data_IF_321204536208
#
_entry.id   IF_321204536208
#
_cell.length_a   1.000
_cell.length_b   1.000
_cell.length_c   1.000
_cell.angle_alpha   90.00
_cell.angle_beta   90.00
_cell.angle_gamma   90.00
#
_symmetry.space_group_name_H-M   'P 1'
#
loop_
_entity.id
_entity.type
_entity.pdbx_description
1 polymer ?
#
# COMPACT_ATOMS: atom_id res chain seq x y z
N UNK A 1 2.74 10.16 26.16
CA UNK A 1 2.82 9.14 25.19
C UNK A 1 2.61 8.27 27.26
N UNK A 2 3.80 8.23 27.98
CA UNK A 2 3.50 7.28 28.70
C UNK A 2 2.60 7.30 29.94
N UNK A 3 2.13 8.55 29.99
CA UNK A 3 0.57 8.86 30.85
C UNK A 3 -0.52 8.71 30.30
N UNK A 4 -0.56 8.88 28.73
CA UNK A 4 -2.04 8.18 28.06
C UNK A 4 -1.78 6.66 27.54
N UNK A 5 -0.81 6.19 27.73
CA UNK A 5 -0.92 4.47 28.43
C UNK A 5 -0.92 4.31 29.26
N UNK A 6 -0.09 4.93 30.55
CA UNK A 6 -0.66 4.43 31.98
C UNK A 6 -2.23 4.34 32.41
N UNK A 7 -2.90 5.76 31.92
CA UNK A 7 -4.19 6.19 31.20
C UNK A 7 -5.12 5.29 31.28
N UNK A 8 -5.05 4.52 29.80
CA UNK A 8 -5.54 3.52 29.70
C UNK A 8 -7.19 3.55 29.27
N UNK A 9 -8.23 2.72 29.78
CA UNK A 9 -9.53 2.97 29.48
C UNK A 9 -9.98 3.81 30.18
N UNK A 10 -9.64 5.05 31.52
CA UNK A 10 -9.67 5.97 32.21
C UNK A 10 -9.33 7.36 31.27
N UNK A 11 -8.92 6.90 30.16
CA UNK A 11 -8.43 8.35 28.87
C UNK A 11 -9.91 8.83 28.36
N UNK A 12 -9.85 9.48 28.03
CA UNK A 12 -11.17 10.65 27.69
C UNK A 12 -10.37 10.62 25.96
N UNK A 13 -9.58 10.59 25.77
CA UNK A 13 -8.58 11.28 24.87
C UNK A 13 -9.22 10.19 23.18
N UNK A 14 -9.86 11.16 22.39
CA UNK A 14 -10.43 10.39 20.92
C UNK A 14 -9.64 10.37 20.14
N UNK A 15 -8.63 11.66 20.12
CA UNK A 15 -7.98 12.02 19.18
C UNK A 15 -6.46 12.21 19.62
N UNK A 16 -5.50 11.73 19.11
CA UNK A 16 -4.24 12.04 19.74
C UNK A 16 -3.38 12.11 18.63
N UNK A 17 -2.72 13.65 18.47
CA UNK A 17 -2.28 14.18 17.26
C UNK A 17 -0.53 14.80 17.84
N UNK A 18 -0.20 14.75 17.94
CA UNK A 18 1.48 15.07 17.71
C UNK A 18 2.25 15.01 17.00
N UNK A 19 1.97 15.03 15.24
CA UNK A 19 2.56 15.03 14.23
C UNK A 19 3.00 16.60 14.27
N UNK A 20 4.28 16.52 13.64
CA UNK A 20 5.23 17.72 13.06
C UNK A 20 6.10 18.27 14.38
N UNK A 21 6.43 17.59 14.91
CA UNK A 21 6.89 17.81 16.16
C UNK A 21 8.79 17.80 16.12
N UNK A 22 9.43 17.99 17.46
CA UNK A 22 10.83 17.24 17.19
C UNK A 22 10.30 16.20 18.45
N UNK A 23 9.92 15.27 18.86
CA UNK A 23 9.92 14.21 19.75
C UNK A 23 11.00 12.72 19.45
N UNK A 24 11.41 12.75 20.06
CA UNK A 24 12.49 11.85 19.98
C UNK A 24 12.33 10.71 20.75
N UNK A 25 13.03 9.54 20.80
CA UNK A 25 13.13 8.19 21.40
C UNK A 25 12.25 7.26 21.09
N UNK A 26 11.41 5.93 21.64
CA UNK A 26 10.61 4.81 20.42
C UNK A 26 9.24 5.69 20.67
N UNK A 27 8.83 4.78 19.10
CA UNK A 27 7.12 5.18 18.70
C UNK A 27 6.71 4.67 20.26
N UNK A 28 5.39 5.82 20.59
CA UNK A 28 4.75 5.55 21.74
C UNK A 28 4.07 4.39 22.18
N UNK A 29 3.98 3.74 22.60
CA UNK A 29 2.90 2.59 22.52
C UNK A 29 1.37 3.14 22.66
N UNK A 30 0.52 2.48 21.88
CA UNK A 30 -0.95 2.55 21.42
C UNK A 30 -1.64 1.99 22.56
N UNK A 31 -2.31 2.59 23.32
CA UNK A 31 -2.95 2.06 24.45
C UNK A 31 -4.04 0.97 24.37
N UNK A 32 -3.82 -0.40 24.43
CA UNK A 32 -4.46 -1.22 23.93
C UNK A 32 -5.92 -1.35 25.00
N UNK A 33 -6.05 -0.53 26.22
CA UNK A 33 -7.10 -0.71 26.44
C UNK A 33 -8.29 1.07 26.29
N UNK A 34 -7.35 1.90 25.26
CA UNK A 34 -8.07 3.21 25.49
C UNK A 34 -9.61 2.94 24.33
N UNK A 35 -10.57 2.85 24.88
CA UNK A 35 -11.77 1.94 24.19
C UNK A 35 -12.42 3.38 23.28
N UNK A 36 -11.88 4.49 23.40
CA UNK A 36 -12.50 5.38 22.48
C UNK A 36 -11.40 5.98 21.95
N UNK A 37 -10.23 5.95 21.51
CA UNK A 37 -9.14 6.64 21.42
C UNK A 37 -9.39 5.95 19.78
N UNK A 38 -9.55 7.20 18.61
CA UNK A 38 -10.08 6.63 17.61
C UNK A 38 -8.68 7.34 16.12
N UNK A 39 -7.96 8.21 16.67
CA UNK A 39 -6.63 8.62 15.60
C UNK A 39 -5.67 8.68 16.55
N UNK A 40 -4.71 8.08 16.09
CA UNK A 40 -3.21 8.07 16.68
C UNK A 40 -1.83 8.41 15.77
N UNK A 41 -2.38 9.99 16.06
CA UNK A 41 -1.03 11.01 15.05
C UNK A 41 0.20 10.67 15.22
N UNK A 42 1.62 10.15 15.46
CA UNK A 42 2.75 10.92 15.68
C UNK A 42 3.87 10.67 14.61
N UNK A 43 3.52 11.75 13.08
CA UNK A 43 4.30 11.50 11.66
C UNK A 43 4.80 12.72 12.15
N UNK A 44 5.83 12.80 11.08
CA UNK A 44 6.82 14.35 11.16
C UNK A 44 7.40 14.26 12.30
N UNK A 45 8.24 13.49 12.88
CA UNK A 45 9.01 14.08 14.24
C UNK A 45 10.27 12.92 14.24
N UNK A 46 11.17 12.91 15.30
CA UNK A 46 12.55 12.21 14.91
C UNK A 46 12.44 11.07 16.11
N UNK A 47 11.53 10.09 16.08
CA UNK A 47 11.26 8.80 16.73
C UNK A 47 12.34 8.10 16.11
N UNK A 48 13.00 7.30 16.84
CA UNK A 48 13.58 5.98 16.86
C UNK A 48 13.45 4.23 17.42
N UNK A 49 13.89 3.55 16.55
CA UNK A 49 13.82 2.08 17.14
C UNK A 49 12.58 1.51 16.67
N UNK A 50 12.11 0.46 17.47
CA UNK A 50 11.24 -0.06 16.56
C UNK A 50 9.28 0.20 16.67
N UNK A 51 8.47 -0.61 15.61
CA UNK A 51 7.09 -0.01 15.50
C UNK A 51 6.31 -1.28 17.33
N UNK A 52 5.77 -0.45 17.65
CA UNK A 52 4.56 -1.32 18.70
C UNK A 52 4.45 -2.82 18.05
N UNK A 53 4.85 -3.51 18.78
CA UNK A 53 4.67 -5.33 18.66
C UNK A 53 2.83 -5.79 18.67
N UNK A 54 2.16 -5.18 19.79
CA UNK A 54 0.70 -5.09 20.29
C UNK A 54 0.11 -4.36 19.17
N UNK A 55 -1.48 -4.90 19.38
CA UNK A 55 -2.49 -4.43 18.26
C UNK A 55 -3.19 -2.86 18.90
N UNK A 56 -3.28 -1.83 18.24
CA UNK A 56 -3.70 -1.27 19.12
C UNK A 56 -5.21 -1.46 19.35
N UNK A 57 -6.23 -0.26 20.35
CA UNK A 57 -7.09 -0.33 20.94
C UNK A 57 -8.15 -0.71 19.38
N UNK A 58 -9.45 -1.54 19.90
CA UNK A 58 -10.12 -1.72 18.71
C UNK A 58 -11.08 -0.87 18.24
N UNK A 59 -11.08 0.58 18.76
CA UNK A 59 -11.07 1.82 18.73
C UNK A 59 -10.98 2.71 17.87
N UNK A 60 -9.61 2.51 17.35
CA UNK A 60 -8.67 2.90 16.59
C UNK A 60 -9.15 2.60 14.92
N UNK A 61 -9.07 3.95 14.66
CA UNK A 61 -9.32 4.18 13.00
C UNK A 61 -8.37 4.69 12.05
N UNK A 62 -7.32 5.36 12.60
CA UNK A 62 -6.37 6.49 11.98
C UNK A 62 -5.04 5.97 12.61
N UNK A 63 -3.77 4.87 12.26
CA UNK A 63 -2.16 5.07 13.10
C UNK A 63 -1.56 5.42 11.94
N UNK A 64 -0.98 6.44 12.26
CA UNK A 64 -0.30 7.26 11.13
C UNK A 64 0.82 7.53 12.40
N UNK A 65 2.25 7.22 11.59
CA UNK A 65 3.62 7.41 12.47
C UNK A 65 4.39 7.48 10.75
N UNK A 66 3.77 8.25 10.07
CA UNK A 66 5.07 8.22 8.69
C UNK A 66 5.54 9.40 9.12
N UNK A 67 6.69 9.45 8.54
CA UNK A 67 7.63 10.41 8.26
C UNK A 67 9.23 10.43 9.28
N UNK A 68 9.38 9.53 9.98
CA UNK A 68 10.27 8.91 11.21
C UNK A 68 11.34 8.62 10.90
N UNK A 69 12.44 8.93 10.45
CA UNK A 69 13.39 8.29 9.40
C UNK A 69 14.28 7.67 10.55
N UNK A 70 13.76 7.29 12.06
CA UNK A 70 14.60 6.62 12.74
C UNK A 70 14.50 5.32 13.29
N UNK A 71 12.41 5.17 12.42
CA UNK A 71 11.64 4.20 12.98
C UNK A 71 12.25 2.86 12.32
N UNK A 72 13.00 1.67 12.71
CA UNK A 72 13.55 0.77 11.36
C UNK A 72 12.82 -0.97 12.52
N UNK A 73 13.59 -1.95 11.78
CA UNK A 73 13.01 -3.21 12.02
C UNK A 73 11.73 -3.62 10.89
N UNK A 74 11.16 -4.27 11.34
CA UNK A 74 9.97 -5.40 10.78
C UNK A 74 8.85 -4.51 11.03
N UNK A 75 7.76 -4.59 10.01
CA UNK A 75 6.42 -4.62 10.15
C UNK A 75 5.86 -5.75 11.19
N UNK A 76 5.80 -5.67 12.69
CA UNK A 76 5.11 -6.70 13.36
C UNK A 76 3.60 -7.08 12.88
N UNK A 77 3.97 -8.56 12.52
CA UNK A 77 2.71 -9.80 12.16
C UNK A 77 1.56 -9.32 13.35
N UNK A 78 1.82 -9.51 14.39
CA UNK A 78 0.77 -8.99 15.75
C UNK A 78 0.15 -7.52 15.69
N UNK A 79 0.90 -6.25 15.14
CA UNK A 79 0.10 -5.25 14.99
C UNK A 79 -1.31 -5.02 14.35
N UNK A 80 -1.50 -6.16 13.26
CA UNK A 80 -2.80 -5.99 13.20
C UNK A 80 -3.49 -7.12 13.03
N UNK A 81 -4.72 -7.12 13.92
CA UNK A 81 -5.34 -7.94 14.71
C UNK A 81 -6.69 -7.99 13.76
N UNK A 82 -6.92 -8.90 13.21
CA UNK A 82 -8.06 -9.30 12.30
C UNK A 82 -9.41 -8.71 12.54
N UNK A 83 -10.12 -8.57 13.68
CA UNK A 83 -11.25 -7.83 14.16
C UNK A 83 -10.85 -5.84 14.19
N UNK A 84 -9.78 -5.66 13.63
CA UNK A 84 -9.53 -3.98 13.61
C UNK A 84 -10.32 -3.23 12.90
N UNK A 85 -10.51 -2.17 13.54
CA UNK A 85 -11.24 -0.91 12.55
C UNK A 85 -11.09 -0.52 11.91
N UNK A 86 -9.47 -0.22 11.76
CA UNK A 86 -8.28 0.67 11.28
C UNK A 86 -9.20 1.06 10.01
N UNK A 87 -9.24 1.77 9.41
CA UNK A 87 -9.46 2.69 8.48
C UNK A 87 -8.23 2.95 7.43
N UNK A 88 -7.53 3.66 8.13
CA UNK A 88 -5.88 4.82 7.20
C UNK A 88 -4.41 4.17 8.53
N UNK A 89 -3.65 3.41 7.71
CA UNK A 89 -2.43 3.08 8.19
C UNK A 89 -1.86 3.71 7.66
N UNK A 90 -0.67 4.90 7.92
CA UNK A 90 -0.05 5.08 7.35
C UNK A 90 1.50 5.17 7.74
N UNK A 91 2.51 4.03 7.61
CA UNK A 91 4.05 3.97 8.28
C UNK A 91 4.85 4.29 7.13
N UNK A 92 4.61 5.38 6.09
CA UNK A 92 5.69 5.88 5.00
C UNK A 92 6.53 6.61 5.59
N UNK A 93 7.68 6.51 4.93
CA UNK A 93 9.07 7.24 5.23
C UNK A 93 9.57 6.98 6.40
N UNK A 94 9.64 5.61 6.61
CA UNK A 94 10.55 5.75 8.04
C UNK A 94 11.86 4.52 7.29
N UNK A 95 12.50 3.68 8.21
CA UNK A 95 13.75 2.62 7.71
C UNK A 95 12.99 1.29 8.53
N UNK A 96 12.06 1.22 7.61
CA UNK A 96 10.91 -0.35 8.09
C UNK A 96 11.74 -1.14 7.12
N UNK A 97 12.16 -2.75 7.54
CA UNK A 97 12.43 -3.82 6.60
C UNK A 97 11.30 -4.77 6.89
N UNK A 98 11.99 -5.89 6.25
CA UNK A 98 11.77 -7.29 6.36
C UNK A 98 10.47 -7.02 5.59
N UNK A 99 9.34 -8.18 5.69
CA UNK A 99 8.32 -8.09 4.70
C UNK A 99 7.16 -7.59 5.48
N UNK A 100 5.97 -7.53 4.06
CA UNK A 100 4.71 -7.31 4.54
C UNK A 100 3.92 -8.32 4.78
N UNK A 101 3.55 -7.92 6.44
CA UNK A 101 2.63 -9.04 7.00
C UNK A 101 1.41 -9.64 6.13
N UNK A 102 1.68 -11.22 6.31
CA UNK A 102 0.37 -11.58 5.62
C UNK A 102 -1.20 -10.89 6.94
N UNK A 103 -1.18 -10.23 7.95
CA UNK A 103 -1.90 -10.03 8.53
C UNK A 103 -2.58 -8.31 8.52
N UNK A 104 -2.02 -8.05 7.33
CA UNK A 104 -1.87 -6.83 6.72
C UNK A 104 -3.14 -6.80 5.75
N UNK A 105 -3.47 -8.19 5.36
CA UNK A 105 -4.16 -8.41 4.30
C UNK A 105 -5.41 -8.76 4.81
N UNK A 106 -6.12 -8.77 6.20
CA UNK A 106 -7.29 -9.20 6.92
C UNK A 106 -7.65 -8.02 7.64
N UNK A 107 -7.41 -6.30 7.26
CA UNK A 107 -7.66 -5.34 7.86
C UNK A 107 -8.76 -5.03 6.61
N UNK A 108 -10.18 -5.55 7.45
CA UNK A 108 -11.35 -5.58 6.68
C UNK A 108 -12.59 -4.07 6.54
N UNK A 109 -11.31 -3.14 7.47
CA UNK A 109 -12.24 -1.67 6.92
C UNK A 109 -10.93 -1.20 6.58
N UNK A 110 -9.99 -1.54 6.29
CA UNK A 110 -8.76 -0.53 5.67
C UNK A 110 -9.47 0.07 4.30
N UNK A 111 -9.17 1.02 4.53
CA UNK A 111 -9.05 2.36 3.23
C UNK A 111 -7.84 2.76 2.36
N UNK A 112 -6.69 2.94 3.38
CA UNK A 112 -5.61 2.71 3.39
C UNK A 112 -4.60 2.98 3.81
N UNK A 113 -3.81 2.10 2.72
CA UNK A 113 -2.47 1.29 3.87
C UNK A 113 -1.10 2.58 2.80
N UNK A 114 -0.42 2.63 3.51
CA UNK A 114 0.70 3.33 2.67
C UNK A 114 2.23 3.12 3.79
N UNK A 115 3.21 2.61 2.81
CA UNK A 115 4.32 2.02 3.82
C UNK A 115 5.31 2.64 2.50
N UNK A 116 5.14 3.25 1.71
CA UNK A 116 6.12 3.71 0.80
C UNK A 116 7.12 4.60 1.37
N UNK A 117 8.42 4.73 0.76
CA UNK A 117 9.76 5.21 1.32
C UNK A 117 10.15 4.93 2.38
N UNK A 118 10.05 3.42 2.50
CA UNK A 118 11.27 2.45 3.58
C UNK A 118 12.17 1.44 2.70
N UNK A 119 12.34 0.43 3.57
CA UNK A 119 13.66 -0.79 2.95
C UNK A 119 12.41 -2.12 3.14
N UNK A 120 11.16 -1.93 2.79
CA UNK A 120 10.70 -3.24 2.97
C UNK A 120 10.95 -4.36 1.62
N UNK A 121 10.86 -5.51 1.84
CA UNK A 121 11.83 -6.42 0.67
C UNK A 121 10.72 -7.54 0.97
N UNK A 122 10.87 -8.65 -0.36
CA UNK A 122 10.48 -9.96 -0.30
C UNK A 122 8.85 -9.72 -1.09
N UNK A 123 8.21 -10.87 -1.13
CA UNK A 123 7.30 -10.68 -2.33
C UNK A 123 5.63 -10.04 -1.55
N UNK A 124 5.16 -9.57 -2.28
CA UNK A 124 3.55 -9.09 -1.85
C UNK A 124 2.69 -10.27 -1.44
N UNK A 125 2.06 -10.62 0.23
CA UNK A 125 1.31 -11.71 0.51
C UNK A 125 0.35 -11.85 -0.66
N UNK A 126 0.07 -12.85 -0.96
CA UNK A 126 -0.51 -13.80 -2.25
C UNK A 126 -1.96 -14.75 -1.38
N UNK A 127 -2.59 -15.24 -2.38
CA UNK A 127 -3.54 -16.18 -1.98
C UNK A 127 -3.07 -17.34 -1.50
N UNK A 128 -3.24 -17.78 -0.28
CA UNK A 128 -2.89 -19.25 0.58
C UNK A 128 -2.21 -18.76 1.53
N UNK A 129 -1.98 -17.48 2.10
CA UNK A 129 -1.50 -17.31 3.10
C UNK A 129 -2.53 -16.39 3.97
N UNK A 130 -3.43 -15.69 3.09
CA UNK A 130 -4.69 -14.55 3.22
C UNK A 130 -5.39 -14.42 2.34
N UNK A 131 -6.91 -14.16 2.51
CA UNK A 131 -7.74 -13.71 1.70
C UNK A 131 -8.12 -12.38 1.32
N UNK A 132 -7.41 -11.74 0.33
CA UNK A 132 -7.08 -10.66 -0.12
C UNK A 132 -8.71 -9.64 -0.74
N UNK A 133 -9.67 -11.07 -0.52
CA UNK A 133 -11.02 -10.30 -0.61
C UNK A 133 -11.57 -10.18 0.68
N UNK A 134 -11.22 -10.36 1.92
CA UNK A 134 -11.33 -9.73 3.18
C UNK A 134 -11.20 -8.00 3.29
N UNK A 135 -10.44 -7.27 2.48
CA UNK A 135 -9.94 -5.93 2.33
C UNK A 135 -10.37 -5.52 1.60
N UNK A 136 -12.14 -6.13 1.42
CA UNK A 136 -13.19 -5.28 0.17
C UNK A 136 -13.50 -3.27 0.49
N UNK A 137 -12.73 -3.48 1.29
CA UNK A 137 -13.11 -1.49 1.49
C UNK A 137 -11.74 -1.06 1.30
N UNK A 138 -11.15 -1.34 0.79
CA UNK A 138 -9.27 -0.77 0.34
C UNK A 138 -9.33 -0.02 -0.89
N UNK A 139 -9.09 1.45 -0.71
CA UNK A 139 -9.36 2.61 -1.87
C UNK A 139 -8.18 2.84 -2.39
N UNK A 140 -6.86 2.83 -1.46
CA UNK A 140 -5.49 3.26 -1.86
C UNK A 140 -4.42 2.32 -0.81
N UNK A 141 -3.60 1.56 -1.78
CA UNK A 141 -2.58 0.76 -1.37
C UNK A 141 -0.95 1.40 -2.19
N UNK A 142 0.03 2.02 -1.23
CA UNK A 142 0.96 2.80 -1.75
C UNK A 142 2.17 2.22 -0.58
N UNK A 143 3.19 1.59 -1.58
CA UNK A 143 4.12 0.76 -1.41
C UNK A 143 5.35 1.03 -2.05
N UNK A 144 5.51 1.69 -2.96
CA UNK A 144 6.62 2.68 -3.49
C UNK A 144 7.64 3.29 -3.11
N UNK A 145 8.97 2.90 -3.61
CA UNK A 145 9.98 2.98 -2.97
C UNK A 145 10.74 2.17 -1.98
N UNK A 146 10.53 0.94 -2.40
CA UNK A 146 11.28 -0.02 -1.31
C UNK A 146 11.66 -1.22 -2.57
N UNK A 147 11.79 -2.43 -1.77
CA UNK A 147 12.89 -3.29 -2.25
C UNK A 147 12.25 -4.68 -2.65
N UNK A 148 11.03 -4.19 -3.14
CA UNK A 148 9.65 -5.59 -3.07
C UNK A 148 9.93 -6.26 -4.27
N UNK A 149 10.04 -7.93 -3.94
CA UNK A 149 10.28 -8.71 -4.98
C UNK A 149 9.12 -9.40 -6.05
N UNK A 150 9.38 -10.48 -6.96
CA UNK A 150 8.23 -11.43 -7.35
C UNK A 150 7.59 -10.66 -8.25
N UNK A 151 6.35 -11.47 -8.48
CA UNK A 151 5.74 -11.10 -9.16
C UNK A 151 4.02 -10.03 -8.67
N UNK A 152 3.74 -9.45 -9.50
CA UNK A 152 2.42 -8.59 -9.06
C UNK A 152 1.32 -9.98 -8.47
N UNK A 153 0.67 -10.39 -7.34
CA UNK A 153 0.03 -11.35 -7.33
C UNK A 153 -1.39 -11.45 -7.65
N UNK A 154 -1.99 -12.57 -8.36
CA UNK A 154 -3.22 -13.21 -8.87
C UNK A 154 -4.39 -11.88 -7.47
N UNK A 155 -4.43 -12.60 -6.32
CA UNK A 155 -4.95 -11.89 -5.62
C UNK A 155 -5.95 -10.08 -5.32
N UNK A 156 -4.86 -9.73 -6.16
CA UNK A 156 -5.40 -8.11 -5.80
C UNK A 156 -6.40 -7.88 -6.76
N UNK A 157 -6.81 -8.95 -7.45
CA UNK A 157 -8.11 -8.72 -8.57
C UNK A 157 -9.33 -8.82 -7.10
N UNK A 158 -9.32 -9.24 -6.02
CA UNK A 158 -10.43 -9.27 -4.61
C UNK A 158 -10.00 -7.86 -3.89
N UNK A 159 -9.09 -7.05 -4.40
CA UNK A 159 -9.47 -5.08 -4.34
C UNK A 159 -10.57 -4.47 -5.16
N UNK A 160 -11.65 -5.32 -4.83
CA UNK A 160 -12.91 -4.53 -6.21
C UNK A 160 -13.28 -3.08 -5.51
N UNK A 161 -12.95 -2.29 -4.53
CA UNK A 161 -12.69 -1.03 -4.17
C UNK A 161 -11.43 -0.19 -4.44
N UNK A 162 -10.83 -0.94 -4.81
CA UNK A 162 -9.03 -0.20 -5.05
C UNK A 162 -9.35 0.58 -6.34
N UNK A 163 -8.65 1.89 -5.76
CA UNK A 163 -8.94 3.43 -6.49
C UNK A 163 -7.56 3.71 -7.19
N UNK A 164 -6.44 3.86 -6.15
CA UNK A 164 -4.70 3.86 -6.30
C UNK A 164 -4.16 2.57 -6.18
N UNK A 165 -3.22 2.51 -7.01
CA UNK A 165 -2.62 1.17 -6.72
C UNK A 165 -0.69 1.61 -6.77
N UNK A 166 0.14 1.83 -5.87
CA UNK A 166 1.23 2.07 -6.40
C UNK A 166 2.54 1.74 -5.60
N UNK A 167 2.85 0.99 -6.77
CA UNK A 167 4.02 -0.05 -6.28
C UNK A 167 5.63 0.55 -6.97
N UNK A 168 5.40 1.61 -7.34
CA UNK A 168 6.72 2.12 -8.35
C UNK A 168 8.19 1.98 -7.26
N UNK A 169 9.16 1.96 -8.12
CA UNK A 169 10.36 2.32 -7.72
C UNK A 169 10.54 0.80 -7.15
N UNK A 170 10.52 -0.44 -6.89
CA UNK A 170 10.85 -1.58 -6.41
C UNK A 170 11.36 -2.93 -7.36
N UNK A 171 12.18 -3.82 -7.11
CA UNK A 171 12.20 -4.45 -7.35
C UNK A 171 11.13 -6.06 -8.20
N UNK A 172 10.02 -5.40 -8.60
CA UNK A 172 8.84 -6.47 -8.88
C UNK A 172 9.44 -6.96 -10.39
N UNK A 173 8.52 -7.67 -10.82
CA UNK A 173 9.20 -9.00 -12.14
C UNK A 173 8.06 -9.68 -12.76
N UNK A 174 8.21 -10.55 -13.58
CA UNK A 174 7.20 -11.56 -14.41
C UNK A 174 6.40 -9.97 -15.02
N UNK A 175 5.15 -10.86 -15.59
CA UNK A 175 4.42 -10.12 -16.55
C UNK A 175 3.05 -9.52 -15.44
N UNK A 176 2.54 -8.33 -16.41
CA UNK A 176 1.24 -7.59 -15.83
C UNK A 176 0.21 -9.21 -15.42
N UNK A 177 -0.37 -9.25 -14.44
CA UNK A 177 -1.93 -10.27 -14.15
C UNK A 177 -3.08 -9.59 -15.30
N UNK A 178 -3.00 -9.98 -16.42
CA UNK A 178 -4.28 -9.15 -17.18
C UNK A 178 -5.53 -9.35 -16.68
N UNK A 179 -5.90 -10.88 -16.32
CA UNK A 179 -7.32 -11.10 -15.92
C UNK A 179 -7.69 -10.51 -14.65
N UNK A 180 -6.66 -10.51 -13.97
CA UNK A 180 -6.81 -9.82 -12.36
C UNK A 180 -6.84 -8.61 -12.37
N UNK A 181 -6.05 -7.54 -12.90
CA UNK A 181 -6.27 -6.23 -13.30
C UNK A 181 -7.95 -5.87 -13.81
N UNK A 182 -7.72 -6.58 -14.76
CA UNK A 182 -9.27 -5.94 -15.07
C UNK A 182 -10.61 -6.46 -14.45
N UNK A 183 -10.60 -6.89 -13.14
CA UNK A 183 -11.27 -7.10 -12.14
C UNK A 183 -11.16 -5.46 -11.36
N UNK A 184 -10.59 -4.63 -11.30
CA UNK A 184 -10.42 -3.45 -11.02
C UNK A 184 -11.29 -2.64 -10.91
N UNK A 185 -12.34 -2.71 -11.38
CA UNK A 185 -13.39 -1.92 -12.11
C UNK A 185 -13.57 -0.48 -11.21
N UNK A 186 -13.03 -0.10 -10.18
CA UNK A 186 -12.64 1.14 -9.77
C UNK A 186 -11.27 1.79 -9.79
N UNK A 187 -10.39 1.03 -10.77
CA UNK A 187 -8.77 1.91 -10.53
C UNK A 187 -9.08 3.06 -11.29
N UNK A 188 -8.25 3.94 -10.51
CA UNK A 188 -8.42 5.70 -11.20
C UNK A 188 -6.78 5.55 -11.63
N UNK A 189 -5.59 5.01 -10.86
CA UNK A 189 -4.43 5.05 -11.24
C UNK A 189 -3.42 4.12 -10.65
N UNK A 190 -2.73 3.30 -11.77
CA UNK A 190 -2.17 2.51 -11.49
C UNK A 190 -0.36 2.72 -12.27
N UNK A 191 0.14 3.04 -10.65
CA UNK A 191 1.74 3.15 -10.76
C UNK A 191 2.63 2.40 -10.50
N UNK A 192 3.20 1.55 -11.43
CA UNK A 192 3.97 0.50 -11.45
C UNK A 192 5.88 0.86 -11.91
N UNK A 193 6.14 2.16 -12.23
CA UNK A 193 7.55 2.61 -12.77
C UNK A 193 8.18 1.96 -11.74
N UNK A 194 9.43 1.79 -12.87
CA UNK A 194 11.09 1.84 -12.24
C UNK A 194 11.02 0.29 -11.37
N UNK A 195 10.26 -0.48 -11.99
CA UNK A 195 10.47 -1.91 -12.10
C UNK A 195 11.02 -2.82 -12.82
N UNK A 196 11.08 -4.10 -13.05
CA UNK A 196 11.52 -4.95 -13.74
C UNK A 196 10.94 -5.98 -14.27
N UNK A 197 9.70 -5.44 -14.45
CA UNK A 197 8.23 -6.13 -14.86
C UNK A 197 8.57 -6.59 -16.74
N UNK A 198 7.92 -7.71 -17.04
CA UNK A 198 8.17 -7.92 -18.59
C UNK A 198 7.03 -8.51 -19.24
N UNK A 199 7.81 -8.78 -20.36
CA UNK A 199 6.55 -9.57 -21.26
C UNK A 199 5.50 -8.36 -22.08
N UNK A 200 4.23 -8.90 -22.21
CA UNK A 200 3.37 -7.22 -23.42
C UNK A 200 2.45 -6.86 -22.19
N UNK A 201 2.17 -5.83 -23.00
CA UNK A 201 1.19 -4.92 -22.29
C UNK A 201 -0.46 -5.90 -22.50
N UNK A 202 -0.89 -6.03 -21.40
CA UNK A 202 -2.43 -6.97 -22.08
C UNK A 202 -3.76 -5.99 -22.57
N UNK A 203 -4.28 -6.44 -23.62
CA UNK A 203 -5.39 -5.77 -23.68
C UNK A 203 -6.33 -5.55 -23.11
N UNK A 204 -6.32 -6.24 -21.98
CA UNK A 204 -7.75 -5.95 -20.64
C UNK A 204 -7.24 -5.06 -20.11
N UNK A 205 -6.07 -4.07 -20.15
CA UNK A 205 -5.88 -2.84 -19.54
C UNK A 205 -7.12 -2.04 -20.05
N UNK A 206 -7.16 -2.04 -21.33
CA UNK A 206 -8.31 -0.95 -22.08
C UNK A 206 -9.79 -1.64 -21.69
N UNK A 207 -10.30 -2.26 -20.44
CA UNK A 207 -11.15 -2.42 -20.30
C UNK A 207 -11.46 -1.44 -18.84
N UNK A 208 -10.14 -0.83 -18.35
CA UNK A 208 -10.28 -0.52 -17.01
C UNK A 208 -10.89 1.15 -17.29
N UNK A 209 -11.99 1.21 -17.58
CA UNK A 209 -12.73 2.40 -18.01
C UNK A 209 -12.79 3.97 -17.04
N UNK A 210 -12.51 3.12 -15.39
CA UNK A 210 -11.85 4.54 -14.55
C UNK A 210 -10.88 5.12 -14.86
N UNK A 211 -9.82 4.38 -15.06
CA UNK A 211 -8.39 4.15 -15.14
C UNK A 211 -8.32 5.58 -15.76
N UNK A 212 -7.50 6.46 -15.24
CA UNK A 212 -7.13 7.88 -15.59
C UNK A 212 -5.68 8.32 -15.91
N UNK A 213 -4.73 7.44 -15.03
CA UNK A 213 -3.21 7.58 -14.92
C UNK A 213 -2.95 6.08 -14.54
N UNK A 214 -1.76 6.43 -15.79
CA UNK A 214 -1.06 4.64 -15.98
C UNK A 214 0.09 4.70 -16.24
N UNK A 215 0.76 4.31 -15.19
CA UNK A 215 2.94 4.81 -15.32
C UNK A 215 3.12 3.38 -15.28
N UNK A 216 3.96 2.59 -16.44
CA UNK A 216 4.91 1.84 -16.37
C UNK A 216 6.18 1.83 -16.96
N UNK A 217 6.47 3.12 -16.77
CA UNK A 217 8.02 3.14 -17.12
C UNK A 217 8.89 3.08 -16.70
N UNK A 218 9.90 2.87 -17.47
CA UNK A 218 11.03 2.47 -16.74
C UNK A 218 11.07 0.64 -16.45
N UNK A 219 10.76 0.04 -17.11
CA UNK A 219 10.67 -1.27 -16.86
C UNK A 219 11.02 -2.10 -18.20
N UNK A 220 10.24 -3.68 -18.27
CA UNK A 220 11.14 -4.60 -19.58
C UNK A 220 10.09 -5.15 -20.70
N UNK A 221 9.25 -4.17 -20.24
CA UNK A 221 7.62 -4.65 -21.26
C UNK A 221 7.78 -4.91 -23.36
N UNK A 222 7.65 -5.15 -23.72
CA UNK A 222 8.25 -5.69 -24.89
C UNK A 222 6.16 -5.54 -25.71
N UNK A 223 6.63 -5.84 -26.67
CA UNK A 223 5.83 -6.31 -28.30
C UNK A 223 4.84 -5.13 -28.54
N UNK A 224 3.28 -4.94 -28.85
CA UNK A 224 2.63 -4.01 -29.34
C UNK A 224 1.65 -3.10 -27.86
N UNK A 225 1.81 -2.02 -28.09
CA UNK A 225 0.65 -1.25 -26.98
C UNK A 225 -0.51 -1.63 -28.24
N UNK A 226 -1.06 -2.59 -27.21
CA UNK A 226 -2.85 -2.44 -27.42
C UNK A 226 -3.66 -1.35 -27.80
N UNK A 227 -5.01 -1.56 -29.16
CA UNK A 227 -5.14 -0.31 -28.96
C UNK A 227 -6.66 -0.09 -28.15
N UNK A 228 -7.05 -0.84 -27.64
CA UNK A 228 -7.68 -0.96 -26.45
C UNK A 228 -6.99 0.07 -25.32
N UNK A 229 -6.04 -0.23 -25.11
CA UNK A 229 -5.51 1.35 -23.64
C UNK A 229 -5.46 2.60 -24.82
N UNK A 230 -5.40 2.98 -25.85
CA UNK A 230 -5.46 3.44 -26.50
C UNK A 230 -6.64 4.77 -26.20
N UNK A 231 -8.03 3.43 -26.75
CA UNK A 231 -9.03 3.87 -27.05
C UNK A 231 -10.08 3.30 -25.94
N UNK A 232 -9.81 2.61 -25.48
CA UNK A 232 -11.00 2.06 -24.23
C UNK A 232 -10.95 2.35 -23.06
N UNK A 233 -9.62 3.01 -22.83
CA UNK A 233 -9.75 3.37 -21.30
C UNK A 233 -9.59 5.16 -20.97
N UNK A 234 -10.04 5.57 -20.28
CA UNK A 234 -10.50 7.06 -19.85
C UNK A 234 -9.10 7.79 -19.49
N UNK A 235 -8.31 6.81 -19.76
CA UNK A 235 -6.36 7.47 -19.69
C UNK A 235 -6.19 9.31 -20.21
N UNK A 236 -5.82 10.18 -19.16
CA UNK A 236 -5.05 11.57 -19.22
C UNK A 236 -3.74 11.33 -19.17
N UNK A 237 -3.46 10.24 -18.24
CA UNK A 237 -1.89 10.28 -18.37
C UNK A 237 -1.25 8.86 -18.49
N UNK A 238 -0.53 8.71 -19.88
CA UNK A 238 -0.11 7.13 -20.06
C UNK A 238 1.37 7.40 -20.31
N UNK A 239 2.36 7.05 -19.19
CA UNK A 239 3.82 6.95 -19.12
C UNK A 239 3.89 5.56 -19.26
N UNK A 240 4.72 5.37 -20.60
CA UNK A 240 4.93 3.96 -21.08
C UNK A 240 6.59 4.17 -21.09
N UNK A 241 7.36 4.76 -20.83
CA UNK A 241 8.79 4.98 -21.61
C UNK A 241 9.53 4.29 -20.84
N UNK A 242 10.67 4.09 -21.37
CA UNK A 242 12.03 3.17 -20.58
C UNK A 242 11.64 1.56 -21.19
N UNK A 243 10.73 1.46 -21.71
CA UNK A 243 10.43 -0.05 -21.98
C UNK A 243 10.73 -0.40 -23.65
N UNK A 244 10.92 -1.73 -24.19
CA UNK A 244 10.88 -1.94 -25.33
C UNK A 244 9.45 -2.28 -26.20
N UNK A 245 8.51 -1.37 -26.26
CA UNK A 245 7.36 -1.28 -26.54
C UNK A 245 7.43 -1.12 -28.07
N UNK A 246 6.79 -1.68 -28.95
CA UNK A 246 6.08 -0.92 -30.64
C UNK A 246 4.78 -0.50 -30.46
N UNK A 247 4.34 -0.18 -31.77
CA UNK A 247 3.25 0.66 -32.25
C UNK A 247 2.74 -0.36 -33.18
N UNK A 248 2.81 -1.84 -33.58
CA UNK A 248 2.64 -2.57 -34.88
C UNK A 248 0.90 -3.00 -34.52
N UNK A 249 0.32 -2.53 -33.31
CA UNK A 249 -1.24 -3.02 -33.74
C UNK A 249 -2.01 -1.91 -33.84
N UNK A 250 -1.82 -0.91 -33.66
CA UNK A 250 -2.63 0.53 -34.11
C UNK A 250 -2.69 0.67 -35.60
N UNK A 251 -1.21 -0.10 -36.54
CA UNK A 251 -1.88 -0.65 -37.79
C UNK A 251 -2.99 -1.37 -38.53
N UNK A 252 -4.05 -0.21 -38.75
CA UNK A 252 -5.13 -0.37 -40.00
C UNK A 252 -6.60 0.05 -39.22
#
# INVERSE_FOLDING_TARGET
AAALAAAGGASTIRLFDASDNAFTGPPPPVPSNASVLAIWDVSRNALRGTLPQSPPPPSLRILAMSGNSGVSGTIPPGMFAANSKLRIVDLSGNDLRGTIPASLMGLAHARLVNFSNNGVEGTIPAEGHVDARQMAALQEFDASNNRLTGTIPPALAGLTTLRVFDMSHNNLEGTLPAQQLAGLAHLQRLDLRGNALSGTLPPELGDLRRLTHLDLSDNALLGPVPVGLVTGAALEHLDISGNDLDWTSLGN
#
